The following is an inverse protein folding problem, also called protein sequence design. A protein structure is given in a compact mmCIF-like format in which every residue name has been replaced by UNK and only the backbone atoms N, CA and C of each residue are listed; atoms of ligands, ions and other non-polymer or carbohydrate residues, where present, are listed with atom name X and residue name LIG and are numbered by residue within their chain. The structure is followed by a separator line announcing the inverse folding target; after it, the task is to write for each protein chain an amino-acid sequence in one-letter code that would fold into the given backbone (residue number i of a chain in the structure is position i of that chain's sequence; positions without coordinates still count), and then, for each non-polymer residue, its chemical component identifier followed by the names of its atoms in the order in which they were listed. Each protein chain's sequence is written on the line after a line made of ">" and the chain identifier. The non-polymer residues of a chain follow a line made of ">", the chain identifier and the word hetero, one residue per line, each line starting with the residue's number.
data_IF_338865647330
#
_entry.id   IF_338865647330
#
_cell.length_a   1.000
_cell.length_b   1.000
_cell.length_c   1.000
_cell.angle_alpha   90.00
_cell.angle_beta   90.00
_cell.angle_gamma   90.00
#
_symmetry.space_group_name_H-M   'P 1'
#
loop_
_entity.id
_entity.type
_entity.pdbx_description
1 polymer ?
#
# COMPACT_ATOMS: atom_id res chain seq x y z
N UNK A 1 -30.47 10.81 4.12
CA UNK A 1 -30.25 11.85 4.93
C UNK A 1 -29.37 12.73 5.25
N UNK A 2 -29.54 13.87 4.74
CA UNK A 2 -28.64 15.17 5.01
C UNK A 2 -28.12 15.22 6.29
N UNK A 3 -27.23 14.77 6.64
CA UNK A 3 -26.89 15.38 8.41
C UNK A 3 -26.16 16.96 7.96
N UNK A 4 -26.43 17.89 8.64
CA UNK A 4 -26.07 19.12 8.47
C UNK A 4 -24.74 18.95 9.25
N UNK A 5 -23.18 19.15 8.51
CA UNK A 5 -22.25 19.70 9.61
C UNK A 5 -22.41 21.21 9.36
N UNK A 6 -23.20 21.67 10.97
CA UNK A 6 -23.20 22.97 11.19
C UNK A 6 -22.16 22.83 12.33
N UNK A 7 -20.78 23.46 12.58
CA UNK A 7 -20.31 24.32 13.19
C UNK A 7 -18.77 24.37 12.59
N UNK A 8 -18.57 25.50 12.26
CA UNK A 8 -17.69 25.93 11.90
C UNK A 8 -16.36 26.38 12.99
N UNK A 9 -16.00 25.78 13.51
CA UNK A 9 -14.98 25.85 14.45
C UNK A 9 -14.09 26.49 14.38
N UNK A 10 -13.68 27.59 15.17
CA UNK A 10 -13.15 28.84 14.99
C UNK A 10 -11.28 28.64 15.03
N UNK A 11 -11.16 27.61 15.27
CA UNK A 11 -9.58 27.22 15.51
C UNK A 11 -9.28 26.36 14.28
N UNK A 12 -8.42 26.69 12.98
CA UNK A 12 -8.22 26.12 12.14
C UNK A 12 -6.40 24.90 12.36
N UNK A 13 -6.50 24.96 13.65
CA UNK A 13 -5.71 23.23 13.98
C UNK A 13 -6.47 22.15 13.89
N UNK A 14 -7.37 22.35 15.22
CA UNK A 14 -8.47 21.12 15.22
C UNK A 14 -9.06 21.06 14.07
N UNK A 15 -9.24 21.52 13.19
CA UNK A 15 -10.31 21.48 12.07
C UNK A 15 -9.27 20.39 11.09
N UNK A 16 -8.28 20.17 11.06
CA UNK A 16 -6.98 19.92 10.49
C UNK A 16 -7.34 18.26 11.12
N UNK A 17 -6.98 18.19 12.47
CA UNK A 17 -6.76 16.76 13.32
C UNK A 17 -7.88 16.29 12.81
N UNK A 18 -9.10 16.29 12.63
CA UNK A 18 -10.41 15.78 12.34
C UNK A 18 -10.23 15.47 10.67
N UNK A 19 -9.27 16.19 10.03
CA UNK A 19 -9.13 15.61 8.84
C UNK A 19 -8.22 14.35 8.86
N UNK A 20 -7.32 14.18 9.38
CA UNK A 20 -6.16 13.37 9.88
C UNK A 20 -6.92 12.04 9.83
N UNK A 21 -6.58 11.40 8.88
CA UNK A 21 -7.55 10.05 8.83
C UNK A 21 -7.47 8.74 7.35
N UNK A 22 -7.54 9.27 6.68
CA UNK A 22 -7.36 8.42 4.94
C UNK A 22 -5.99 8.27 4.99
N UNK A 23 -5.55 9.55 4.79
CA UNK A 23 -3.55 9.24 5.13
C UNK A 23 -2.77 8.30 5.92
N UNK A 24 -3.35 8.68 7.75
CA UNK A 24 -3.35 7.48 8.46
C UNK A 24 -3.36 5.90 8.13
N UNK A 25 -4.80 5.77 7.83
CA UNK A 25 -5.39 4.29 7.34
C UNK A 25 -4.43 3.64 6.71
N UNK A 26 -3.66 5.10 5.47
CA UNK A 26 -3.00 4.26 4.22
C UNK A 26 -1.75 4.28 4.65
N UNK A 27 -0.96 4.54 5.48
CA UNK A 27 0.14 4.73 6.44
C UNK A 27 0.24 3.27 7.25
N UNK A 28 -1.14 3.03 7.65
CA UNK A 28 -0.77 1.32 8.35
C UNK A 28 -0.40 0.12 7.24
N UNK A 29 -1.24 0.75 6.05
CA UNK A 29 -0.81 0.09 4.88
C UNK A 29 0.03 0.04 4.80
N UNK A 30 1.25 0.87 4.81
CA UNK A 30 3.10 0.66 4.11
C UNK A 30 3.85 0.08 5.72
N UNK A 31 3.28 -0.61 6.20
CA UNK A 31 3.70 -1.64 7.57
C UNK A 31 3.30 -2.66 7.91
N UNK A 32 2.61 -3.42 6.29
CA UNK A 32 2.51 -4.72 5.83
C UNK A 32 3.23 -5.38 5.62
N UNK A 33 2.75 -7.21 5.74
CA UNK A 33 4.44 -7.75 5.24
C UNK A 33 4.48 -8.04 4.29
N UNK A 34 4.43 -7.75 3.04
CA UNK A 34 4.77 -7.52 1.26
C UNK A 34 5.88 -6.16 1.86
N UNK A 35 6.13 -4.75 2.19
CA UNK A 35 6.76 -3.85 2.78
C UNK A 35 7.88 -4.84 3.45
N UNK A 36 7.39 -5.36 4.56
CA UNK A 36 8.85 -5.62 5.27
C UNK A 36 9.50 -6.62 4.61
N UNK A 37 9.13 -7.46 3.99
CA UNK A 37 9.81 -8.57 2.81
C UNK A 37 10.57 -8.00 2.14
N UNK A 38 10.24 -6.81 1.08
CA UNK A 38 10.78 -6.37 -0.33
C UNK A 38 12.07 -4.96 0.80
N UNK A 39 11.68 -4.76 1.49
CA UNK A 39 12.83 -3.62 2.38
C UNK A 39 13.51 -4.39 2.84
N UNK A 40 13.57 -5.87 3.53
CA UNK A 40 14.48 -6.65 3.95
C UNK A 40 15.23 -7.27 3.20
N UNK A 41 14.58 -7.95 2.13
CA UNK A 41 15.43 -8.40 0.70
C UNK A 41 16.28 -7.30 0.09
N UNK A 42 16.01 -6.19 -0.12
CA UNK A 42 16.53 -4.66 -0.12
C UNK A 42 17.63 -4.81 0.32
N UNK A 43 17.85 -4.15 1.71
CA UNK A 43 18.46 -4.12 2.75
C UNK A 43 19.60 -5.37 2.97
N UNK A 44 19.13 -6.68 2.66
CA UNK A 44 19.76 -7.56 3.11
C UNK A 44 20.91 -8.05 2.05
N UNK A 45 20.48 -8.06 0.77
CA UNK A 45 20.93 -8.17 -0.41
C UNK A 45 21.68 -7.50 -1.36
N UNK A 46 21.66 -5.81 -0.69
CA UNK A 46 21.98 -4.93 -1.48
C UNK A 46 22.65 -3.98 -0.73
N UNK A 47 22.87 -4.13 0.25
CA UNK A 47 23.06 -3.20 1.54
C UNK A 47 22.41 -1.51 1.46
N UNK A 48 23.10 -0.71 0.91
CA UNK A 48 22.44 0.72 0.64
C UNK A 48 21.74 1.10 -0.36
N UNK A 49 22.15 0.28 -1.63
CA UNK A 49 22.34 0.51 -2.79
C UNK A 49 20.77 0.85 -3.21
N UNK A 50 19.78 0.30 -2.84
CA UNK A 50 18.30 0.51 -2.88
C UNK A 50 17.28 1.15 -2.01
N UNK A 51 18.22 2.19 -1.33
CA UNK A 51 16.97 3.37 -0.63
C UNK A 51 16.29 4.40 -1.67
N UNK A 52 17.06 4.42 -2.63
CA UNK A 52 16.69 5.91 -3.77
C UNK A 52 15.12 4.92 -3.64
N UNK A 53 14.79 3.70 -4.14
CA UNK A 53 13.85 3.00 -4.94
C UNK A 53 12.73 3.98 -3.88
N UNK A 54 13.04 3.30 -2.67
CA UNK A 54 11.61 4.14 -1.36
C UNK A 54 11.73 5.44 -1.84
N UNK A 55 12.96 6.24 -1.82
CA UNK A 55 12.20 7.44 -2.03
C UNK A 55 11.34 7.95 -3.29
N UNK A 56 11.93 7.30 -4.17
CA UNK A 56 11.31 7.89 -5.52
C UNK A 56 9.69 7.21 -5.78
N UNK A 57 9.79 5.94 -4.84
CA UNK A 57 8.25 5.40 -4.78
C UNK A 57 7.72 6.03 -4.26
N UNK A 58 7.84 6.59 -2.90
CA UNK A 58 6.79 7.78 -1.97
C UNK A 58 7.06 8.95 -2.61
N UNK A 59 7.80 9.47 -3.20
CA UNK A 59 7.56 11.11 -4.50
C UNK A 59 6.29 10.49 -5.19
N UNK A 60 6.66 9.61 -6.00
CA UNK A 60 5.31 9.12 -6.96
C UNK A 60 3.47 8.76 -6.41
N UNK A 61 4.16 8.15 -5.12
CA UNK A 61 2.39 7.72 -4.54
C UNK A 61 2.07 8.86 -3.82
N UNK A 62 2.62 9.90 -3.28
CA UNK A 62 2.26 11.23 -2.80
C UNK A 62 1.79 12.12 -4.15
N UNK A 63 1.91 12.05 -5.01
CA UNK A 63 1.39 12.69 -6.44
C UNK A 63 0.14 11.84 -6.86
N UNK A 64 0.30 10.44 -7.09
CA UNK A 64 -0.50 9.74 -7.40
C UNK A 64 -1.75 9.17 -6.67
N UNK A 65 -1.47 9.56 -5.19
CA UNK A 65 -2.49 9.38 -4.17
C UNK A 65 -3.47 10.94 -4.11
N UNK A 66 -3.06 11.87 -4.11
CA UNK A 66 -3.32 13.33 -4.34
C UNK A 66 -4.63 13.11 -5.56
N UNK A 67 -3.44 13.03 -7.00
CA UNK A 67 -4.26 12.73 -8.08
C UNK A 67 -5.63 12.09 -7.83
N UNK A 68 -5.69 10.74 -7.58
CA UNK A 68 -6.62 9.69 -6.97
C UNK A 68 -7.80 10.64 -6.23
N UNK A 69 -7.33 10.95 -5.25
CA UNK A 69 -8.52 11.94 -4.27
C UNK A 69 -9.03 13.14 -4.87
N UNK A 70 -7.92 14.03 -5.81
CA UNK A 70 -8.03 15.34 -6.71
C UNK A 70 -9.71 14.08 -7.45
N UNK A 71 -9.74 13.73 -8.38
CA UNK A 71 -10.85 12.84 -8.86
C UNK A 71 -12.35 12.77 -8.18
N UNK A 72 -11.93 12.00 -6.94
CA UNK A 72 -12.77 11.60 -5.97
C UNK A 72 -13.38 12.89 -5.65
N UNK A 73 -12.95 13.88 -4.98
CA UNK A 73 -13.36 14.95 -4.26
C UNK A 73 -13.96 15.95 -5.55
N UNK A 74 -13.34 16.26 -6.41
CA UNK A 74 -13.78 17.14 -7.97
C UNK A 74 -15.09 16.73 -8.30
N UNK A 75 -15.02 15.27 -8.45
CA UNK A 75 -16.52 14.55 -9.15
C UNK A 75 -17.65 14.05 -8.67
N UNK A 76 -17.12 13.64 -7.26
CA UNK A 76 -17.86 12.36 -6.42
C UNK A 76 -17.84 11.26 -6.72
N UNK A 77 -17.10 10.54 -7.62
CA UNK A 77 -16.73 9.09 -8.35
C UNK A 77 -15.55 8.73 -7.81
N UNK A 78 -15.24 7.57 -7.40
CA UNK A 78 -14.40 7.03 -7.27
C UNK A 78 -13.22 6.33 -8.54
N UNK A 79 -12.43 6.35 -8.33
CA UNK A 79 -11.55 5.65 -9.37
C UNK A 79 -12.00 4.29 -10.49
N UNK A 80 -12.58 3.80 -10.20
CA UNK A 80 -13.72 2.39 -10.57
C UNK A 80 -15.07 2.80 -11.28
N UNK A 81 -15.57 3.98 -10.99
CA UNK A 81 -16.98 4.23 -10.90
C UNK A 81 -16.72 4.73 -12.49
N UNK A 82 -15.31 6.57 -12.25
CA UNK A 82 -14.88 6.93 -13.26
C UNK A 82 -15.10 6.10 -14.53
N UNK A 83 -13.60 5.12 -14.13
CA UNK A 83 -13.60 4.37 -15.45
C UNK A 83 -14.84 3.49 -15.72
N UNK A 84 -15.43 3.49 -14.92
CA UNK A 84 -16.81 2.45 -15.38
C UNK A 84 -17.54 3.54 -16.45
N UNK A 85 -17.67 4.68 -15.97
CA UNK A 85 -19.25 5.48 -16.66
C UNK A 85 -18.07 6.38 -17.82
N UNK A 86 -16.98 6.58 -17.86
CA UNK A 86 -15.99 7.27 -19.54
C UNK A 86 -15.38 6.38 -19.97
N UNK A 87 -14.93 5.15 -19.45
CA UNK A 87 -14.06 4.56 -20.30
C UNK A 87 -14.76 3.50 -21.04
N UNK A 88 -14.36 2.58 -22.67
CA UNK A 88 -15.22 1.68 -23.11
C UNK A 88 -15.14 0.80 -22.65
N UNK A 89 -16.26 -0.15 -22.51
CA UNK A 89 -16.75 -1.52 -21.97
C UNK A 89 -15.36 -2.35 -21.82
N UNK A 90 -14.63 -2.52 -22.73
CA UNK A 90 -14.17 -3.50 -23.45
C UNK A 90 -12.77 -3.15 -22.13
N UNK A 91 -12.38 -2.03 -22.81
CA UNK A 91 -11.13 -1.49 -22.18
C UNK A 91 -11.48 -1.31 -20.50
N UNK A 92 -12.86 -0.85 -20.31
CA UNK A 92 -12.57 -1.03 -18.42
C UNK A 92 -12.20 -2.00 -17.99
N UNK A 93 -13.21 -3.08 -18.69
CA UNK A 93 -13.12 -4.57 -18.07
C UNK A 93 -12.01 -5.15 -17.94
N UNK A 94 -10.78 -4.48 -19.34
CA UNK A 94 -9.34 -4.97 -18.52
C UNK A 94 -8.83 -4.11 -17.78
N UNK A 95 -9.00 -2.93 -17.63
CA UNK A 95 -8.27 -2.32 -16.82
C UNK A 95 -8.64 -3.03 -15.20
N UNK A 96 -10.18 -2.89 -14.77
CA UNK A 96 -10.35 -3.24 -13.57
C UNK A 96 -10.27 -4.70 -13.36
N UNK A 97 -10.39 -5.61 -14.15
CA UNK A 97 -9.66 -7.32 -13.87
C UNK A 97 -8.10 -6.96 -13.56
N UNK A 98 -7.56 -6.20 -14.30
CA UNK A 98 -6.02 -6.21 -14.01
C UNK A 98 -6.22 -5.57 -12.34
N UNK A 99 -6.80 -4.79 -12.17
CA UNK A 99 -6.47 -4.01 -10.88
C UNK A 99 -7.03 -5.23 -9.56
N UNK A 100 -7.90 -5.74 -9.83
CA UNK A 100 -8.74 -6.87 -9.17
C UNK A 100 -7.30 -8.14 -8.99
N UNK A 101 -6.96 -8.42 -10.51
CA UNK A 101 -5.44 -9.34 -9.97
C UNK A 101 -4.14 -8.21 -8.73
N UNK A 102 -4.22 -7.38 -8.89
CA UNK A 102 -3.38 -7.01 -8.20
C UNK A 102 -3.91 -6.70 -6.43
N UNK A 103 -5.05 -6.37 -6.82
CA UNK A 103 -5.96 -6.74 -5.02
C UNK A 103 -5.67 -8.06 -4.82
N UNK A 104 -5.91 -9.41 -5.75
CA UNK A 104 -5.66 -10.99 -4.95
C UNK A 104 -4.40 -10.78 -5.06
N UNK A 105 -3.51 -10.18 -5.09
CA UNK A 105 -1.45 -10.25 -5.05
C UNK A 105 -1.77 -10.26 -3.70
N UNK A 106 -2.04 -8.62 -3.28
CA UNK A 106 -1.84 -8.41 -2.19
C UNK A 106 -2.62 -9.19 -1.09
N UNK A 107 -4.04 -9.26 -0.97
CA UNK A 107 -4.50 -10.44 -0.38
C UNK A 107 -3.52 -11.51 0.04
N UNK A 108 -2.98 -12.49 -0.84
CA UNK A 108 -1.99 -13.37 -0.82
C UNK A 108 -1.31 -12.74 0.00
N UNK A 109 -0.44 -11.70 -0.30
CA UNK A 109 1.29 -11.67 0.61
C UNK A 109 0.74 -11.24 1.81
N UNK A 110 -0.28 -10.28 2.07
CA UNK A 110 -1.06 -10.55 3.67
C UNK A 110 -1.89 -11.80 4.69
N UNK A 111 -1.78 -12.26 3.83
CA UNK A 111 -2.87 -13.46 4.48
C UNK A 111 -1.90 -14.26 4.71
N UNK A 112 -0.26 -14.16 3.56
CA UNK A 112 0.67 -14.97 3.98
C UNK A 112 1.35 -14.79 5.51
N UNK A 113 1.83 -12.95 5.13
CA UNK A 113 2.49 -12.65 6.18
C UNK A 113 1.99 -12.82 7.88
N UNK A 114 0.40 -12.56 7.63
CA UNK A 114 0.03 -13.69 8.98
C UNK A 114 -0.05 -14.61 9.39
N UNK A 115 -0.23 -15.76 7.94
CA UNK A 115 -0.03 -17.05 8.45
C UNK A 115 1.81 -17.58 8.55
N UNK A 116 2.82 -16.86 8.60
CA UNK A 116 4.25 -16.75 8.94
C UNK A 116 4.06 -15.98 10.13
N UNK A 117 3.31 -15.32 10.63
CA UNK A 117 2.87 -15.26 12.18
C UNK A 117 2.79 -15.97 12.91
N UNK A 118 1.67 -16.61 12.92
CA UNK A 118 0.97 -17.86 12.92
C UNK A 118 1.83 -18.95 13.42
N UNK A 119 2.88 -19.14 12.27
CA UNK A 119 4.28 -20.09 12.15
C UNK A 119 5.40 -19.46 13.20
N UNK A 120 5.33 -18.54 13.47
CA UNK A 120 6.24 -18.08 14.64
C UNK A 120 5.89 -18.21 15.44
N UNK A 121 4.52 -18.02 16.61
CA UNK A 121 4.07 -17.66 17.52
C UNK A 121 3.03 -18.82 18.08
N UNK A 122 2.83 -19.63 17.36
CA UNK A 122 2.27 -21.19 17.43
C UNK A 122 2.62 -22.11 16.60
N UNK A 123 3.68 -22.26 16.11
CA UNK A 123 4.15 -23.52 15.08
C UNK A 123 3.03 -24.07 14.27
N UNK A 124 2.34 -23.13 13.77
CA UNK A 124 1.21 -23.32 12.54
C UNK A 124 1.10 -23.58 11.05
N UNK A 125 1.50 -24.40 10.74
CA UNK A 125 1.79 -24.48 9.11
C UNK A 125 1.11 -23.80 8.27
N UNK A 126 1.85 -23.10 7.57
CA UNK A 126 1.45 -21.86 6.85
C UNK A 126 0.35 -22.10 6.17
N UNK A 127 0.07 -22.64 5.35
CA UNK A 127 -1.50 -23.35 4.64
C UNK A 127 -2.34 -23.28 5.34
N UNK A 128 -2.44 -23.83 6.82
CA UNK A 128 -3.33 -24.17 7.65
C UNK A 128 -3.59 -22.74 8.03
N UNK A 129 -2.66 -21.77 8.63
CA UNK A 129 -2.61 -20.70 8.84
C UNK A 129 -3.26 -19.26 8.39
N UNK A 130 -3.01 -19.19 6.88
CA UNK A 130 -3.78 -18.75 5.82
C UNK A 130 -4.94 -19.02 5.91
N UNK A 131 -5.41 -20.39 5.92
CA UNK A 131 -7.26 -20.43 5.92
C UNK A 131 -7.35 -19.84 7.06
N UNK A 132 -6.56 -19.57 8.07
CA UNK A 132 -7.03 -19.30 9.66
C UNK A 132 -7.43 -17.67 9.58
N UNK A 133 -6.27 -16.81 8.83
CA UNK A 133 -6.07 -15.91 8.66
C UNK A 133 -7.30 -15.48 7.27
N UNK A 134 -7.82 -16.07 6.42
CA UNK A 134 -8.90 -15.66 5.80
C UNK A 134 -9.93 -16.00 6.16
N UNK A 135 -10.56 -16.65 7.21
CA UNK A 135 -11.85 -16.77 8.03
C UNK A 135 -11.69 -15.76 9.02
N UNK A 136 -10.47 -15.36 9.36
CA UNK A 136 -10.72 -14.06 10.66
C UNK A 136 -10.65 -13.05 10.03
N UNK A 137 -9.96 -12.35 8.79
CA UNK A 137 -10.32 -11.35 7.76
C UNK A 137 -11.64 -11.24 7.39
N UNK A 138 -12.74 -12.05 6.81
CA UNK A 138 -13.66 -12.26 6.25
C UNK A 138 -14.54 -12.06 7.39
N UNK A 139 -14.52 -12.58 8.37
CA UNK A 139 -15.26 -12.46 9.35
C UNK A 139 -15.44 -11.18 9.93
N UNK A 140 -14.15 -10.27 9.75
CA UNK A 140 -14.03 -8.96 10.35
C UNK A 140 -14.78 -8.25 9.78
N UNK A 141 -14.27 -8.50 8.35
CA UNK A 141 -15.04 -7.45 6.74
C UNK A 141 -16.61 -7.73 6.51
N UNK A 142 -17.13 -8.86 7.27
CA UNK A 142 -18.67 -8.66 7.36
C UNK A 142 -19.44 -8.43 8.22
N UNK A 143 -18.35 -8.28 9.53
CA UNK A 143 -18.79 -7.47 10.82
C UNK A 143 -18.41 -6.13 10.96
N UNK A 144 -19.24 -5.28 11.55
CA UNK A 144 -18.51 -4.30 12.30
C UNK A 144 -17.44 -4.66 13.44
N UNK A 145 -16.91 -5.77 13.29
CA UNK A 145 -15.45 -6.00 14.91
C UNK A 145 -14.22 -5.49 13.96
N UNK A 146 -14.30 -4.88 12.61
CA UNK A 146 -13.09 -4.13 11.92
C UNK A 146 -12.50 -3.31 12.96
N UNK A 147 -13.17 -2.18 13.20
CA UNK A 147 -13.52 -0.70 13.91
C UNK A 147 -12.89 -1.11 15.43
N UNK A 148 -13.08 -2.10 15.81
CA UNK A 148 -12.55 -2.82 17.51
C UNK A 148 -11.30 -2.65 17.27
N UNK A 149 -10.94 -3.92 16.34
CA UNK A 149 -9.12 -4.28 16.28
C UNK A 149 -9.02 -3.14 15.32
N UNK A 150 -8.67 -1.98 14.64
CA UNK A 150 -8.57 -1.20 14.21
C UNK A 150 -7.67 -0.30 15.49
N UNK A 151 -7.99 -0.42 16.30
CA UNK A 151 -7.10 0.65 17.46
C UNK A 151 -5.53 -0.36 17.86
N UNK A 152 -6.11 -1.46 18.09
CA UNK A 152 -4.75 -2.44 18.61
C UNK A 152 -3.58 -2.47 17.29
N UNK A 153 -4.30 -2.84 15.91
CA UNK A 153 -3.70 -2.60 14.77
C UNK A 153 -2.65 -1.75 14.63
N UNK A 154 -3.09 -0.32 15.40
CA UNK A 154 -2.49 1.02 14.47
C UNK A 154 -1.20 1.04 16.19
N UNK A 155 -2.19 0.58 17.32
CA UNK A 155 -0.85 0.85 17.84
C UNK A 155 -0.21 -0.46 17.86
N UNK A 156 0.20 -1.45 17.62
CA UNK A 156 1.20 -2.40 17.29
C UNK A 156 2.30 -2.28 16.26
N UNK A 157 0.97 -2.09 15.55
CA UNK A 157 2.51 -1.13 13.57
C UNK A 157 2.84 -0.01 14.10
N UNK A 158 2.51 0.84 14.64
CA UNK A 158 3.18 2.02 15.07
C UNK A 158 4.39 1.35 16.20
N UNK A 159 4.41 0.64 17.02
CA UNK A 159 4.97 0.54 18.15
C UNK A 159 6.01 -0.25 17.12
N UNK A 160 6.06 -1.18 16.54
CA UNK A 160 7.11 -1.99 15.41
C UNK A 160 7.78 -0.62 14.66
N UNK A 161 6.74 0.24 13.84
CA UNK A 161 7.27 1.50 13.27
C UNK A 161 8.29 2.33 13.87
N UNK A 162 8.25 2.62 15.27
CA UNK A 162 9.06 3.78 16.36
C UNK A 162 9.96 2.59 16.91
N UNK A 163 10.14 1.16 16.76
CA UNK A 163 11.27 0.77 17.64
C UNK A 163 12.47 0.02 15.87
N UNK A 164 11.96 0.36 15.00
CA UNK A 164 13.27 0.38 13.72
C UNK A 164 13.73 1.74 14.17
N UNK A 165 12.71 2.78 13.88
CA UNK A 165 13.29 4.41 13.77
C UNK A 165 14.28 4.47 15.05
N UNK A 166 14.19 3.78 16.43
CA UNK A 166 14.73 4.03 17.19
C UNK A 166 16.29 3.31 17.25
N UNK A 167 15.80 2.00 16.51
CA UNK A 167 17.08 0.95 16.37
C UNK A 167 18.53 1.37 15.57
N UNK A 168 17.92 2.77 14.48
CA UNK A 168 18.61 3.50 13.96
C UNK A 168 19.66 3.82 14.26
N UNK A 169 19.32 4.71 16.13
CA UNK A 169 20.07 5.14 16.57
C UNK A 169 21.02 4.27 16.92
N UNK A 170 21.05 2.86 17.34
CA UNK A 170 21.71 2.17 18.12
C UNK A 170 22.97 1.42 17.05
N UNK A 171 21.87 0.90 15.87
CA UNK A 171 22.80 -0.04 14.64
C UNK A 171 24.32 0.91 14.45
N UNK A 172 25.16 0.02 13.71
CA UNK A 172 26.13 0.39 13.34
C UNK A 172 26.13 1.02 11.24
N UNK A 173 25.43 2.12 11.14
CA UNK A 173 24.97 2.32 9.93
C UNK A 173 25.78 3.08 9.41
N UNK A 174 26.65 2.52 7.97
CA UNK A 174 27.43 3.88 7.56
C UNK A 174 26.19 4.91 6.60
N UNK A 175 26.35 6.10 7.28
CA UNK A 175 25.68 7.38 6.94
C UNK A 175 26.02 7.94 5.64
N UNK A 176 27.17 7.65 5.60
CA UNK A 176 27.63 8.04 4.23
C UNK A 176 27.46 7.41 3.00
N UNK A 177 27.77 5.91 3.29
CA UNK A 177 26.98 4.91 2.05
C UNK A 177 25.32 5.12 1.61
N UNK A 178 24.37 5.02 3.06
CA UNK A 178 23.28 5.78 3.51
C UNK A 178 22.38 6.91 2.32
N UNK A 179 23.39 8.12 2.48
CA UNK A 179 22.84 9.10 2.15
C UNK A 179 23.42 9.35 0.25
N UNK A 180 24.01 8.51 0.04
CA UNK A 180 24.81 8.07 -1.67
C UNK A 180 23.29 7.44 -2.18
N UNK A 181 23.19 6.44 -1.23
CA UNK A 181 21.51 5.17 -1.71
C UNK A 181 20.62 5.67 -1.68
N UNK A 182 20.35 6.92 -1.07
CA UNK A 182 18.91 7.09 -0.87
C UNK A 182 18.88 8.62 -2.55
N UNK A 183 20.22 8.93 -3.27
CA UNK A 183 20.35 10.37 -3.94
C UNK A 183 20.20 9.47 -5.08
N UNK A 184 21.64 8.11 -5.40
CA UNK A 184 22.00 7.59 -6.52
C UNK A 184 21.14 6.46 -7.14
N UNK A 185 20.40 6.55 -8.09
CA UNK A 185 19.76 5.18 -8.52
C UNK A 185 21.10 4.39 -9.03
N UNK A 186 21.01 2.86 -8.87
CA UNK A 186 21.98 1.99 -8.74
C UNK A 186 20.94 0.35 -9.23
N UNK A 187 21.73 -0.19 -10.24
CA UNK A 187 20.91 -1.30 -10.55
C UNK A 187 22.05 -2.32 -10.17
N UNK A 188 22.12 -2.98 -9.40
CA UNK A 188 23.01 -4.82 -9.30
C UNK A 188 22.78 -5.19 -9.55
N UNK A 189 23.39 -6.34 -10.31
CA UNK A 189 23.20 -7.58 -10.91
C UNK A 189 22.15 -8.32 -9.98
N UNK A 190 20.87 -8.99 -10.47
CA UNK A 190 19.78 -9.31 -9.96
C UNK A 190 18.90 -8.53 -8.91
N UNK A 191 19.18 -7.29 -8.94
CA UNK A 191 18.59 -6.62 -8.23
C UNK A 191 16.83 -6.31 -8.34
N UNK A 192 16.91 -6.27 -10.03
CA UNK A 192 15.30 -5.34 -10.41
C UNK A 192 14.01 -6.51 -10.02
N UNK A 193 14.25 -7.72 -9.86
CA UNK A 193 12.77 -8.56 -8.55
C UNK A 193 12.64 -7.76 -7.58
N UNK A 194 13.51 -7.45 -6.50
CA UNK A 194 13.82 -6.24 -5.53
C UNK A 194 13.42 -5.08 -5.37
N UNK A 195 13.82 -4.10 -6.64
CA UNK A 195 13.74 -2.82 -7.00
C UNK A 195 11.64 -2.85 -7.47
N UNK A 196 11.36 -4.08 -8.60
CA UNK A 196 10.01 -4.01 -8.83
C UNK A 196 8.68 -4.39 -7.11
N UNK A 197 9.78 -4.98 -6.57
CA UNK A 197 8.60 -5.42 -5.20
C UNK A 197 8.50 -4.10 -4.16
N UNK A 198 10.17 -3.35 -4.18
CA UNK A 198 9.97 -2.11 -3.07
C UNK A 198 9.10 -1.05 -4.25
N UNK A 199 9.00 -0.66 -5.43
CA UNK A 199 8.12 -0.14 -6.07
C UNK A 199 6.46 -0.47 -5.63
N UNK A 200 6.38 -1.40 -5.80
CA UNK A 200 4.83 -2.43 -6.16
C UNK A 200 4.70 -2.27 -4.74
N UNK A 201 5.41 -2.55 -3.27
CA UNK A 201 4.87 -2.31 -2.19
C UNK A 201 4.87 -1.12 -2.15
N UNK A 202 5.18 0.15 -2.11
CA UNK A 202 5.00 1.61 -1.78
C UNK A 202 3.68 1.96 -2.66
N UNK A 203 3.64 1.96 -4.17
CA UNK A 203 2.77 2.44 -4.97
C UNK A 203 2.19 1.00 -5.04
N UNK A 204 1.28 1.18 -4.91
CA UNK A 204 -0.04 -0.02 -4.37
C UNK A 204 -1.11 0.17 -5.39
N UNK A 205 -0.99 -0.21 -6.53
CA UNK A 205 -2.54 0.21 -7.96
C UNK A 205 -3.61 -0.12 -6.93
N UNK A 206 -3.87 -1.12 -6.04
CA UNK A 206 -5.37 -1.34 -6.06
C UNK A 206 -5.74 -0.15 -4.55
N UNK A 207 -4.82 -0.08 -3.86
CA UNK A 207 -4.86 0.95 -2.74
C UNK A 207 -5.21 2.57 -3.48
N UNK A 208 -5.37 3.23 -5.05
CA UNK A 208 -5.52 3.78 -5.29
C UNK A 208 -7.11 3.86 -5.90
N UNK A 209 -7.00 2.60 -6.22
CA UNK A 209 -8.84 2.87 -6.30
C UNK A 209 -9.69 2.61 -4.52
N UNK A 210 -9.02 2.09 -3.69
CA UNK A 210 -9.55 2.31 -2.09
C UNK A 210 -9.24 3.72 -1.83
N UNK A 211 -8.44 4.46 -2.10
CA UNK A 211 -8.07 5.54 -1.33
C UNK A 211 -9.57 6.61 -2.09
N UNK A 212 -9.63 6.68 -3.62
CA UNK A 212 -10.45 7.63 -4.35
C UNK A 212 -11.67 6.87 -3.82
N UNK A 213 -12.63 5.58 -3.24
CA UNK A 213 -13.16 5.39 -2.53
C UNK A 213 -13.97 5.96 -1.20
N UNK A 214 -12.75 6.18 -0.27
CA UNK A 214 -12.63 6.60 0.74
C UNK A 214 -12.76 7.96 0.90
N UNK A 215 -12.23 8.79 0.25
CA UNK A 215 -12.34 10.05 0.06
C UNK A 215 -13.51 10.55 -0.44
N UNK A 216 -14.11 9.56 -1.54
CA UNK A 216 -15.95 9.84 -1.60
C UNK A 216 -16.58 9.65 -0.90
N UNK A 217 -16.19 8.54 0.37
CA UNK A 217 -17.40 8.58 1.04
C UNK A 217 -17.05 9.72 2.21
N UNK A 218 -16.61 10.73 2.15
CA UNK A 218 -16.05 12.04 3.28
C UNK A 218 -16.47 13.16 2.12
N UNK A 219 -16.77 13.18 1.15
CA UNK A 219 -16.63 13.98 0.35
C UNK A 219 -17.83 15.33 0.67
N UNK A 220 -18.54 16.47 1.11
CA UNK A 220 -18.80 17.11 1.62
C UNK A 220 -19.40 18.27 1.01
N UNK A 221 -19.07 18.52 -0.25
CA UNK A 221 -20.25 19.59 -0.99
C UNK A 221 -19.67 19.65 -2.15
N UNK A 222 -20.25 18.73 -3.57
CA UNK A 222 -19.62 19.42 -4.75
C UNK A 222 -20.08 20.69 -5.53
N UNK A 223 -20.77 21.23 -4.57
CA UNK A 223 -21.26 22.30 -5.26
C UNK A 223 -20.55 23.87 -4.92
N UNK A 224 -19.44 23.87 -4.11
CA UNK A 224 -19.00 25.05 -3.29
C UNK A 224 -17.52 25.01 -3.78
N UNK A 225 -17.16 25.53 -4.49
CA UNK A 225 -15.79 25.77 -4.90
C UNK A 225 -14.94 25.78 -3.97
N UNK A 226 -15.02 26.78 -2.51
CA UNK A 226 -14.06 26.75 -1.79
C UNK A 226 -13.59 25.67 -0.58
N UNK A 227 -15.07 25.18 -0.35
CA UNK A 227 -15.20 23.57 0.33
C UNK A 227 -14.50 22.82 -0.69
N UNK A 228 -14.32 22.53 -2.10
CA UNK A 228 -13.09 21.64 -2.72
C UNK A 228 -12.20 21.72 -2.88
N UNK A 229 -11.74 22.95 -3.02
CA UNK A 229 -10.31 23.74 -2.62
C UNK A 229 -9.82 23.34 -1.15
N UNK A 230 -10.52 23.56 -0.36
CA UNK A 230 -10.26 23.53 1.19
C UNK A 230 -9.90 21.94 1.38
N UNK A 231 -10.92 20.81 0.93
CA UNK A 231 -10.91 20.07 1.09
C UNK A 231 -9.20 18.76 0.43
N UNK A 232 -9.44 19.16 -0.97
CA UNK A 232 -7.69 18.98 -1.53
C UNK A 232 -6.82 19.53 -1.11
N UNK A 233 -6.61 20.84 -0.39
CA UNK A 233 -5.70 21.24 0.48
C UNK A 233 -5.07 20.30 1.78
N UNK A 234 -6.11 20.17 2.33
CA UNK A 234 -5.94 19.11 3.73
C UNK A 234 -5.69 17.54 3.00
N UNK A 235 -6.52 17.24 2.16
CA UNK A 235 -6.26 15.74 1.68
C UNK A 235 -4.69 15.94 1.32
N UNK A 236 -4.10 16.54 0.16
CA UNK A 236 -2.79 16.67 -0.06
C UNK A 236 -1.79 17.09 1.45
N UNK A 237 -2.09 17.50 2.66
CA UNK A 237 -1.19 17.91 3.76
C UNK A 237 -1.33 16.24 4.63
N UNK A 238 -2.44 15.69 4.58
CA UNK A 238 -2.71 14.28 5.07
C UNK A 238 -1.76 13.78 4.74
N UNK A 239 -1.94 13.36 3.07
CA UNK A 239 -1.08 12.45 2.10
C UNK A 239 0.33 12.49 2.48
N UNK A 240 0.72 13.66 2.16
CA UNK A 240 2.34 14.48 2.42
C UNK A 240 3.15 14.04 3.73
N UNK A 241 2.36 14.22 4.89
CA UNK A 241 2.38 13.64 6.15
C UNK A 241 2.89 11.94 6.92
N UNK A 242 1.26 11.58 5.79
CA UNK A 242 1.38 10.46 6.09
C UNK A 242 2.66 9.33 5.48
N UNK A 243 2.97 9.90 4.12
CA UNK A 243 4.14 9.54 3.15
C UNK A 243 5.35 9.22 4.01
N UNK A 244 5.57 10.85 4.20
CA UNK A 244 6.98 10.93 4.87
C UNK A 244 7.41 10.06 5.95
N UNK A 245 6.44 9.69 6.90
CA UNK A 245 5.89 8.65 8.14
C UNK A 245 6.51 7.23 7.19
N UNK A 246 5.63 6.99 6.31
CA UNK A 246 5.75 5.56 5.69
C UNK A 246 7.16 5.29 4.87
N UNK A 247 7.68 6.55 4.36
CA UNK A 247 9.34 6.58 3.83
C UNK A 247 10.31 6.33 5.29
N UNK A 248 10.31 7.04 6.07
CA UNK A 248 10.90 7.21 7.26
C UNK A 248 10.98 5.63 7.72
N UNK A 249 9.74 4.49 7.79
CA UNK A 249 9.99 3.64 8.46
C UNK A 249 10.28 2.78 7.43
N UNK A 250 9.76 2.75 6.31
CA UNK A 250 10.67 1.73 4.95
C UNK A 250 11.82 2.14 4.90
N UNK A 251 12.46 2.99 5.28
CA UNK A 251 14.01 3.51 5.33
C UNK A 251 14.65 2.82 6.10
N UNK A 252 14.30 3.14 7.34
CA UNK A 252 14.80 2.26 8.75
C UNK A 252 14.39 1.09 8.11
N UNK A 253 13.71 0.35 7.67
CA UNK A 253 13.90 -1.38 7.59
C UNK A 253 14.65 -1.91 6.40
N UNK A 254 14.88 -0.87 5.65
CA UNK A 254 16.47 -1.36 4.52
C UNK A 254 17.64 -0.95 5.20
N UNK A 255 18.06 0.29 5.81
CA UNK A 255 18.81 0.71 6.72
C UNK A 255 19.01 -0.59 8.16
N UNK A 256 18.55 -0.95 8.63
CA UNK A 256 18.20 -1.78 9.91
C UNK A 256 18.88 -3.14 8.97
N UNK A 257 18.53 -3.98 7.79
CA UNK A 257 18.54 -4.86 7.11
C UNK A 257 20.07 -5.00 6.34
N UNK A 258 20.63 -3.73 6.30
CA UNK A 258 21.87 -3.35 5.45
C UNK A 258 22.72 -3.56 6.51
N UNK A 259 22.46 -3.07 7.96
CA UNK A 259 23.58 -2.66 8.62
C UNK A 259 23.74 -4.13 9.63
N UNK A 260 22.66 -5.04 9.40
CA UNK A 260 22.68 -6.36 10.49
C UNK A 260 22.95 -7.66 9.60
N UNK A 261 22.68 -7.55 8.27
CA UNK A 261 22.14 -8.45 7.62
C UNK A 261 23.19 -8.39 6.19
N UNK A 262 23.10 -7.81 5.84
CA UNK A 262 24.10 -7.26 4.45
C UNK A 262 25.83 -7.94 4.75
N UNK A 263 25.97 -9.10 4.37
CA UNK A 263 27.39 -9.86 4.35
C UNK A 263 28.73 -9.01 3.40
N UNK A 264 28.36 -8.54 2.37
CA UNK A 264 29.44 -7.54 1.50
C UNK A 264 28.96 -8.99 0.27
N UNK A 265 28.94 -8.21 -0.99
CA UNK A 265 29.15 -8.85 -2.28
C UNK A 265 29.12 -10.46 -2.45
N UNK A 266 28.57 -11.19 -1.72
CA UNK A 266 27.54 -12.74 -1.21
C UNK A 266 26.75 -12.78 -0.38
N UNK A 267 25.69 -11.39 -0.46
CA UNK A 267 25.38 -11.78 0.68
C UNK A 267 23.58 -12.75 0.34
N UNK A 268 23.85 -13.37 1.06
CA UNK A 268 22.90 -14.71 1.39
C UNK A 268 21.44 -13.76 1.99
N UNK A 269 20.88 -13.92 0.19
CA UNK A 269 19.49 -13.83 0.20
C UNK A 269 18.86 -14.12 1.28
N UNK A 270 17.93 -13.49 2.19
CA UNK A 270 16.93 -13.83 3.66
C UNK A 270 16.12 -14.33 2.54
N UNK A 271 15.62 -15.50 3.04
CA UNK A 271 14.40 -16.75 2.46
C UNK A 271 13.68 -16.08 3.42
N UNK A 272 13.73 -15.76 4.78
CA UNK A 272 13.23 -16.22 6.06
C UNK A 272 12.42 -14.83 6.41
N UNK A 273 11.15 -14.20 6.53
CA UNK A 273 10.81 -13.18 7.50
C UNK A 273 11.34 -13.55 9.15
N UNK A 274 11.27 -14.08 9.32
CA UNK A 274 11.44 -14.72 11.12
C UNK A 274 12.84 -13.91 11.43
N UNK A 275 14.06 -13.78 10.37
CA UNK A 275 14.92 -12.88 10.41
C UNK A 275 14.82 -11.63 10.85
N UNK A 276 13.87 -10.95 10.45
CA UNK A 276 13.28 -9.89 10.95
C UNK A 276 12.99 -9.51 12.30
N UNK A 277 12.65 -10.17 13.23
CA UNK A 277 12.47 -10.37 14.36
C UNK A 277 13.86 -10.05 14.81
N UNK A 278 14.51 -11.02 14.53
CA UNK A 278 16.11 -10.81 15.09
C UNK A 278 16.61 -9.70 14.81
N UNK A 279 16.42 -8.72 14.05
CA UNK A 279 16.67 -7.41 13.80
C UNK A 279 16.57 -6.37 15.05
N UNK A 280 15.30 -6.70 15.85
CA UNK A 280 14.90 -5.91 16.74
C UNK A 280 14.97 -6.21 18.13
N UNK A 281 16.41 -7.73 18.22
CA UNK A 281 17.10 -7.84 19.36
C UNK A 281 17.54 -6.89 20.63
N UNK A 282 18.66 -5.98 19.83
CA UNK A 282 18.90 -5.11 20.57
C UNK A 282 17.88 -4.52 21.37
N UNK A 283 17.35 -3.80 20.93
CA UNK A 283 16.17 -2.91 21.48
C UNK A 283 14.98 -4.17 22.82
N UNK A 284 14.76 -5.00 22.27
CA UNK A 284 13.16 -6.06 22.99
C UNK A 284 14.12 -7.44 23.26
N UNK A 285 14.98 -7.59 22.98
CA UNK A 285 16.28 -8.55 23.70
C UNK A 285 15.15 -9.81 23.47
N UNK A 286 14.78 -10.67 24.15
CA UNK A 286 14.25 -12.41 23.60
C UNK A 286 12.78 -11.90 23.06
N UNK A 287 11.73 -10.77 23.90
CA UNK A 287 10.46 -10.12 22.97
C UNK A 287 10.43 -9.95 21.89
N UNK A 288 11.48 -9.37 21.19
CA UNK A 288 11.81 -9.37 19.91
C UNK A 288 10.89 -9.94 18.81
N UNK A 289 11.07 -11.51 18.50
CA UNK A 289 10.71 -12.40 18.35
C UNK A 289 8.97 -12.46 18.11
N UNK A 290 8.42 -12.23 18.94
CA UNK A 290 6.89 -12.37 19.76
C UNK A 290 6.25 -11.18 19.47
N UNK A 291 7.21 -9.66 19.91
CA UNK A 291 6.44 -8.17 19.47
C UNK A 291 5.98 -8.16 17.92
N UNK A 292 7.44 -8.70 17.03
CA UNK A 292 7.57 -8.61 15.27
C UNK A 292 6.35 -9.47 14.87
N UNK A 293 5.60 -10.83 15.33
CA UNK A 293 5.34 -11.84 15.13
C UNK A 293 3.65 -11.33 15.25
N UNK A 294 3.28 -10.81 16.70
CA UNK A 294 2.15 -10.08 16.92
C UNK A 294 1.67 -8.76 16.02
N UNK A 295 2.95 -7.67 15.59
CA UNK A 295 2.32 -6.70 15.13
C UNK A 295 2.51 -7.21 13.67
N UNK A 296 3.36 -8.77 12.92
CA UNK A 296 3.05 -9.20 11.48
C UNK A 296 1.46 -10.18 11.58
N UNK A 297 0.95 -10.48 12.32
CA UNK A 297 -0.24 -10.91 12.53
C UNK A 297 -1.51 -9.79 12.41
N UNK A 298 -1.25 -9.12 13.29
CA UNK A 298 -2.17 -8.18 13.41
C UNK A 298 -2.17 -7.52 12.17
N UNK A 299 -0.92 -6.80 11.46
CA UNK A 299 -0.97 -6.12 10.14
C UNK A 299 -1.47 -7.09 8.72
N UNK A 300 -0.56 -8.32 8.89
CA UNK A 300 -1.70 -9.10 7.75
C UNK A 300 -3.51 -8.91 7.90
N UNK A 301 -3.97 -9.20 8.94
CA UNK A 301 -4.97 -9.26 9.04
C UNK A 301 -6.29 -7.96 8.55
N UNK A 302 -4.92 -6.72 8.91
CA UNK A 302 -5.51 -5.73 8.65
C UNK A 302 -5.62 -5.13 7.65
N UNK A 303 -4.40 -5.84 6.44
CA UNK A 303 -4.28 -5.55 5.78
C UNK A 303 -4.92 -6.31 3.88
N UNK A 304 -5.39 -7.52 4.90
CA UNK A 304 -6.00 -8.83 4.42
C UNK A 304 -7.82 -8.35 3.99
N UNK A 305 -8.07 -7.67 4.78
CA UNK A 305 -9.64 -6.68 5.19
C UNK A 305 -9.07 -5.64 3.86
N UNK A 306 -8.37 -4.54 3.84
CA UNK A 306 -8.13 -3.31 3.00
C UNK A 306 -8.43 -4.08 1.80
N UNK A 307 -7.69 -5.17 1.21
CA UNK A 307 -7.10 -5.46 -0.02
C UNK A 307 -8.30 -5.94 -0.53
N UNK A 308 -9.47 -7.11 0.57
CA UNK A 308 -10.75 -7.17 0.18
C UNK A 308 -11.87 -5.95 -0.42
N UNK A 309 -11.22 -5.33 0.83
CA UNK A 309 -12.57 -4.02 0.67
C UNK A 309 -12.29 -3.33 -1.09
N UNK A 310 -10.82 -3.08 -1.46
CA UNK A 310 -10.18 -2.62 -2.48
C UNK A 310 -10.64 -3.54 -3.90
N UNK A 311 -10.60 -5.09 -3.73
CA UNK A 311 -11.45 -5.26 -4.82
C UNK A 311 -12.69 -5.51 -4.25
N UNK A 312 -13.50 -5.20 -3.54
CA UNK A 312 -14.61 -4.71 -3.49
C UNK A 312 -15.30 -3.53 -4.53
N UNK A 313 -14.40 -2.92 -3.81
CA UNK A 313 -14.55 -1.36 -4.67
C UNK A 313 -14.41 -1.57 -6.48
N UNK A 314 -13.28 -2.43 -7.11
CA UNK A 314 -13.07 -2.57 -7.86
C UNK A 314 -14.27 -3.44 -8.75
N UNK A 315 -14.71 -4.40 -8.11
CA UNK A 315 -15.35 -5.77 -8.27
C UNK A 315 -16.76 -4.48 -8.44
N UNK A 316 -17.30 -3.87 -8.01
CA UNK A 316 -18.55 -3.22 -7.81
C UNK A 316 -18.30 -2.34 -9.01
N UNK A 317 -17.45 -1.47 -9.09
CA UNK A 317 -17.18 -0.76 -11.12
C UNK A 317 -17.30 -1.44 -11.51
N UNK A 318 -16.77 -2.98 -11.97
CA UNK A 318 -17.21 -3.67 -13.59
C UNK A 318 -18.69 -3.75 -13.66
N UNK A 319 -19.41 -3.89 -12.72
CA UNK A 319 -20.90 -3.64 -12.77
C UNK A 319 -21.78 -2.42 -13.12
N UNK A 320 -20.95 -1.07 -13.30
CA UNK A 320 -21.49 0.17 -12.93
C UNK A 320 -21.75 0.04 -11.61
N UNK A 321 -21.87 -0.30 -10.59
CA UNK A 321 -22.03 -0.17 -9.14
C UNK A 321 -21.60 1.07 -8.01
N UNK A 322 -21.74 1.55 -6.89
CA UNK A 322 -20.87 1.94 -5.80
C UNK A 322 -20.44 0.91 -5.18
N UNK A 323 -19.68 1.56 -4.62
CA UNK A 323 -19.23 0.56 -3.36
C UNK A 323 -20.32 0.53 -1.35
N UNK A 324 -20.72 -0.44 -1.96
CA UNK A 324 -21.46 -0.72 -0.55
C UNK A 324 -21.73 -2.54 -0.16
N UNK A 325 -21.41 -2.32 0.88
CA UNK A 325 -21.37 -3.94 1.77
C UNK A 325 -22.48 -4.14 1.71
N UNK A 326 -23.90 -3.65 1.36
CA UNK A 326 -25.16 -4.46 0.90
C UNK A 326 -25.43 -5.11 -0.13
N UNK A 327 -24.48 -4.77 -0.57
CA UNK A 327 -24.65 -5.26 -2.57
C UNK A 327 -23.82 -6.41 -2.86
N UNK A 328 -24.65 -7.23 -3.68
CA UNK A 328 -23.79 -8.57 -3.94
C UNK A 328 -22.56 -8.80 -4.73
N UNK A 329 -22.65 -7.55 -5.63
CA UNK A 329 -21.43 -7.00 -6.35
C UNK A 329 -19.93 -6.92 -5.14
N UNK A 330 -20.14 -6.02 -4.34
CA UNK A 330 -19.28 -5.51 -3.49
C UNK A 330 -18.68 -7.17 -2.61
N UNK A 331 -19.82 -7.65 -2.02
CA UNK A 331 -19.84 -8.97 -1.51
C UNK A 331 -18.86 -9.78 -2.16
N UNK A 332 -19.21 -9.83 -3.47
CA UNK A 332 -18.57 -11.04 -4.28
C UNK A 332 -16.86 -10.46 -4.54
N UNK A 333 -16.90 -9.18 -4.88
CA UNK A 333 -15.72 -8.59 -5.00
C UNK A 333 -15.02 -9.29 -3.54
N UNK A 334 -15.42 -9.06 -2.52
CA UNK A 334 -14.26 -9.17 -1.47
C UNK A 334 -14.02 -10.78 -1.58
N UNK A 335 -15.53 -11.68 -1.13
CA UNK A 335 -14.72 -12.86 -1.50
C UNK A 335 -13.89 -13.36 -2.80
N UNK A 336 -14.20 -12.74 -3.53
CA UNK A 336 -13.57 -13.78 -4.77
C UNK A 336 -11.65 -13.45 -4.99
N UNK A 337 -11.81 -11.93 -4.14
CA UNK A 337 -10.68 -11.81 -3.92
C UNK A 337 -9.22 -12.46 -2.51
N UNK A 338 -9.93 -12.35 -1.71
CA UNK A 338 -9.96 -13.05 -0.64
C UNK A 338 -9.90 -14.61 -0.90
N UNK A 339 -10.35 -15.37 -1.37
CA UNK A 339 -10.79 -16.70 -1.67
C UNK A 339 -9.52 -16.80 -2.53
N UNK A 340 -9.47 -16.27 -4.07
CA UNK A 340 -8.35 -16.50 -4.70
C UNK A 340 -7.05 -16.58 -4.06
N UNK A 341 -6.87 -15.63 -3.18
CA UNK A 341 -5.26 -15.64 -3.12
C UNK A 341 -5.26 -16.52 -1.93
N UNK A 342 -6.10 -16.92 -1.04
CA UNK A 342 -6.11 -18.21 -0.22
C UNK A 342 -5.48 -20.16 -1.23
N UNK A 343 -6.93 -19.63 -2.12
CA UNK A 343 -6.24 -20.42 -3.17
C UNK A 343 -4.42 -20.29 -3.80
N UNK A 344 -3.99 -19.47 -4.04
CA UNK A 344 -2.47 -18.98 -4.60
C UNK A 344 -1.81 -19.31 -3.80
N UNK A 345 -1.85 -19.09 -2.46
CA UNK A 345 -1.32 -19.35 -1.11
C UNK A 345 -0.48 -21.44 -1.11
N UNK A 346 -2.07 -21.91 -1.18
CA UNK A 346 -2.02 -23.24 -1.43
C UNK A 346 -1.01 -24.20 -2.25
N UNK A 347 -0.19 -23.15 -3.22
CA UNK A 347 0.77 -23.58 -4.10
C UNK A 347 1.87 -23.06 -3.94
N UNK A 348 2.26 -21.71 -2.99
CA UNK A 348 3.28 -21.55 -2.68
C UNK A 348 4.01 -22.56 -1.67
N UNK A 349 5.35 -22.59 -2.48
CA UNK A 349 6.27 -23.09 -1.13
C UNK A 349 7.38 -22.15 -0.63
N UNK A 350 7.84 -21.40 -1.26
CA UNK A 350 8.65 -20.70 -0.23
C UNK A 350 8.09 -19.13 -0.23
N UNK A 351 7.49 -18.97 0.91
CA UNK A 351 7.00 -18.00 1.61
C UNK A 351 7.32 -16.38 1.12
N UNK A 352 8.38 -16.27 1.35
CA UNK A 352 9.20 -15.07 1.38
C UNK A 352 9.23 -14.92 -0.05
N UNK A 353 9.50 -15.95 -0.79
CA UNK A 353 9.30 -15.06 -2.41
C UNK A 353 8.13 -14.73 -3.09
N UNK A 354 7.13 -15.97 -2.01
CA UNK A 354 5.79 -15.05 -2.64
C UNK A 354 5.21 -14.24 -1.99
N UNK A 355 5.54 -13.45 -0.86
CA UNK A 355 5.86 -11.95 -0.71
C UNK A 355 6.56 -11.02 -1.97
N UNK A 356 7.96 -11.54 -2.41
CA UNK A 356 8.08 -10.35 -2.98
C UNK A 356 7.64 -10.47 -4.46
N UNK A 357 6.99 -11.57 -4.66
CA UNK A 357 6.69 -11.73 -6.25
C UNK A 357 5.28 -11.17 -6.21
N UNK A 358 4.88 -11.48 -5.47
CA UNK A 358 3.10 -10.74 -4.84
C UNK A 358 3.37 -9.12 -5.35
N UNK A 359 4.52 -7.95 -4.38
CA UNK A 359 4.65 -6.88 -4.84
C UNK A 359 5.41 -6.61 -6.14
N UNK A 360 6.36 -7.67 -6.67
CA UNK A 360 6.59 -7.42 -8.06
C UNK A 360 5.32 -7.11 -8.89
N UNK A 361 4.08 -8.04 -8.75
CA UNK A 361 3.06 -8.10 -9.39
C UNK A 361 2.03 -6.98 -9.63
N UNK A 362 2.26 -6.22 -8.12
CA UNK A 362 1.81 -5.03 -8.13
C UNK A 362 2.79 -3.85 -9.24
N UNK A 363 3.52 -3.91 -8.98
CA UNK A 363 4.39 -3.66 -10.03
C UNK A 363 4.18 -2.95 -11.47
N UNK A 364 3.85 -4.75 -11.89
CA UNK A 364 4.04 -5.03 -13.37
C UNK A 364 2.37 -4.60 -14.21
N UNK A 365 1.24 -4.27 -12.96
CA UNK A 365 -0.17 -3.45 -12.89
C UNK A 365 -0.12 -1.84 -12.76
N UNK A 366 0.77 -1.34 -12.20
CA UNK A 366 0.77 -0.45 -11.72
C UNK A 366 1.05 0.99 -13.10
N UNK A 367 1.71 0.92 -14.50
CA UNK A 367 1.37 1.66 -15.55
C UNK A 367 -0.18 1.89 -16.02
N UNK A 368 -1.25 0.72 -15.94
CA UNK A 368 -2.37 0.29 -16.45
C UNK A 368 -3.25 1.10 -15.74
N UNK A 369 -2.95 1.02 -13.92
CA UNK A 369 -3.59 2.06 -13.02
C UNK A 369 -3.13 3.66 -13.66
N UNK A 370 -2.24 4.03 -13.58
CA UNK A 370 -1.41 5.30 -13.96
C UNK A 370 -1.60 5.78 -15.48
N UNK A 371 -1.47 5.25 -16.55
CA UNK A 371 -2.43 5.63 -17.79
C UNK A 371 -3.92 6.02 -17.28
N UNK A 372 -4.60 5.13 -16.80
CA UNK A 372 -5.73 5.34 -16.51
C UNK A 372 -6.41 6.53 -15.90
N UNK A 373 -5.61 6.22 -14.48
CA UNK A 373 -5.45 7.95 -14.09
C UNK A 373 -5.48 9.41 -14.59
N UNK A 374 -4.50 9.11 -15.10
CA UNK A 374 -4.00 9.72 -16.33
C UNK A 374 -5.29 10.72 -17.06
N UNK A 375 -5.70 9.33 -18.34
CA UNK A 375 -6.76 9.76 -18.94
C UNK A 375 -7.68 10.15 -17.99
N UNK A 376 -8.39 9.67 -17.09
CA UNK A 376 -10.23 10.73 -16.23
C UNK A 376 -9.20 11.92 -16.13
N UNK A 377 -8.87 12.37 -15.28
CA UNK A 377 -7.96 13.00 -14.77
C UNK A 377 -7.68 14.53 -15.66
N UNK A 378 -6.81 14.20 -16.84
CA UNK A 378 -6.98 15.30 -18.02
C UNK A 378 -8.06 15.44 -19.00
N UNK A 379 -9.09 14.71 -18.58
CA UNK A 379 -10.86 14.92 -19.31
C UNK A 379 -11.28 16.17 -18.77
N UNK A 380 -11.62 16.90 -19.72
CA UNK A 380 -12.71 18.34 -19.38
C UNK A 380 -14.43 17.49 -18.95
N UNK A 381 -14.52 16.62 -19.82
CA UNK A 381 -15.94 15.92 -19.76
C UNK A 381 -15.83 14.84 -18.30
N UNK A 382 -15.25 14.70 -17.64
CA UNK A 382 -15.09 13.73 -16.58
C UNK A 382 -15.13 14.98 -15.34
N UNK A 383 -13.71 15.91 -15.24
CA UNK A 383 -13.30 16.60 -14.43
C UNK A 383 -14.13 18.32 -14.60
N UNK A 384 -14.64 18.35 -15.49
CA UNK A 384 -15.02 19.79 -15.54
C UNK A 384 -14.27 20.92 -15.61
N UNK A 385 -14.36 21.94 -14.52
CA UNK A 385 -13.40 23.00 -14.33
C UNK A 385 -12.13 22.51 -13.61
N UNK A 386 -11.85 21.13 -12.86
CA UNK A 386 -10.99 20.57 -12.34
C UNK A 386 -9.88 19.56 -12.80
N UNK A 387 -10.02 19.82 -13.96
CA UNK A 387 -9.14 19.21 -14.85
C UNK A 387 -7.62 19.57 -14.77
N UNK A 388 -6.69 18.12 -14.56
CA UNK A 388 -5.28 18.51 -13.85
C UNK A 388 -4.22 19.57 -15.01
N UNK A 389 -4.10 20.41 -14.15
CA UNK A 389 -2.95 20.89 -15.15
C UNK A 389 -1.89 20.85 -16.08
N UNK A 390 -1.14 21.35 -16.91
CA UNK A 390 -0.40 21.11 -18.16
C UNK A 390 0.75 20.23 -17.23
N UNK A 391 1.20 20.65 -16.30
CA UNK A 391 3.08 20.82 -15.07
C UNK A 391 2.51 19.60 -14.79
N UNK A 392 0.83 19.13 -13.96
CA UNK A 392 0.64 17.83 -13.37
C UNK A 392 0.43 16.76 -14.37
N UNK A 393 -0.49 17.01 -15.29
CA UNK A 393 -0.24 15.99 -16.18
C UNK A 393 1.36 15.74 -16.97
N UNK A 394 2.33 16.34 -17.30
CA UNK A 394 3.66 16.08 -17.59
C UNK A 394 4.04 15.23 -16.43
N UNK A 395 4.14 15.57 -15.07
CA UNK A 395 4.86 14.82 -14.29
C UNK A 395 4.06 13.12 -13.70
N UNK A 396 2.65 13.50 -13.85
CA UNK A 396 1.86 11.79 -14.05
C UNK A 396 2.77 10.73 -15.28
N UNK A 397 2.77 11.76 -16.19
CA UNK A 397 3.67 10.91 -17.68
C UNK A 397 4.86 10.58 -17.83
N UNK A 398 5.99 11.73 -16.75
CA UNK A 398 6.79 11.05 -16.32
C UNK A 398 7.28 9.77 -15.35
N UNK A 399 6.07 10.07 -14.20
CA UNK A 399 6.09 8.61 -13.46
C UNK A 399 5.72 7.60 -14.14
N UNK A 400 4.42 7.73 -15.41
CA UNK A 400 4.33 6.10 -16.00
C UNK A 400 5.39 5.68 -16.78
N UNK A 401 6.35 6.76 -17.44
CA UNK A 401 7.33 6.22 -18.08
C UNK A 401 8.64 5.20 -17.57
N UNK A 402 9.02 5.86 -16.49
CA UNK A 402 9.49 5.65 -15.10
C UNK A 402 9.25 4.17 -15.10
N UNK A 403 7.87 3.98 -14.21
CA UNK A 403 7.12 2.75 -13.85
C UNK A 403 7.33 2.04 -15.03
N UNK A 404 6.77 2.04 -16.36
CA UNK A 404 7.02 1.53 -17.76
C UNK A 404 8.29 1.03 -17.80
N UNK A 405 9.25 1.63 -17.86
CA UNK A 405 10.74 1.45 -17.88
C UNK A 405 11.38 0.38 -16.88
N UNK A 406 10.99 0.43 -16.14
CA UNK A 406 11.22 -0.44 -14.75
C UNK A 406 10.59 -1.86 -15.18
N UNK A 407 9.40 -1.52 -15.23
CA UNK A 407 8.89 -2.89 -15.76
C UNK A 407 9.33 -3.73 -16.96
N UNK A 408 9.51 -2.74 -18.30
CA UNK A 408 10.36 -3.14 -19.56
C UNK A 408 11.83 -4.00 -19.05
N UNK A 409 12.49 -3.37 -18.24
CA UNK A 409 13.93 -3.44 -17.72
C UNK A 409 13.88 -4.93 -16.94
N UNK A 410 12.72 -5.55 -16.45
CA UNK A 410 12.68 -7.03 -15.85
C UNK A 410 12.68 -8.01 -16.64
N UNK A 411 12.41 -7.10 -18.13
CA UNK A 411 12.34 -8.50 -19.13
C UNK A 411 13.85 -8.66 -19.38
N UNK A 412 15.16 -8.10 -19.63
CA UNK A 412 15.81 -8.28 -19.59
C UNK A 412 17.32 -8.88 -18.51
N UNK A 413 16.69 -9.36 -17.76
CA UNK A 413 17.24 -9.52 -16.30
C UNK A 413 16.77 -11.05 -16.43
#
# INVERSE_FOLDING_TARGET
>A
MKKKFRNQSKNKTFDFLRYLGPGLLVTVGFIDPGNWASNIAAGSGFGYELLWMVTLSTIMLIILQHNAAHLGIATGLCLSEAASRYIQRLLKNIILLSAMLAAVATAMAEMLGGAIALQMLFRIPIKIGSMLILAVSLLCAFTNAYKRIEKLIIIFVSLIGFSFLFEIGIAKIDWGAAAVGWVKPSFPAGSMPVILSVLGAVVMPHNLFLHSEIIQSRQWNLEDDSVIKQQLKYEFKDTLFSMIIGWAINSAMILMAAATLYQGGNGRQIDDLTVAGKMLSPLMGNAATVVFALALLLAGISSSITAGMAGGTIFSGIFNQPYDMKTKETKAGILLTMILAAVVILFISQPFKGLIYSQMLLAIQLPITIFTQIYLTSSEKVMGKYVNSRHLNFLLLVIAVIVTGLNIALLFV
#
